data_IF_992777627726
#
_entry.id   IF_992777627726
#
_cell.length_a   1.000
_cell.length_b   1.000
_cell.length_c   1.000
_cell.angle_alpha   90.00
_cell.angle_beta   90.00
_cell.angle_gamma   90.00
#
_symmetry.space_group_name_H-M   'P 1'
#
loop_
_entity.id
_entity.type
_entity.pdbx_description
1 polymer ?
#
# COMPACT_ATOMS: atom_id res chain seq x y z
N UNK A 1 2.59 7.72 5.61
CA UNK A 1 3.83 6.86 4.54
C UNK A 1 2.89 7.12 3.20
N UNK A 2 3.83 7.55 2.57
CA UNK A 2 3.32 7.28 0.50
C UNK A 2 3.89 6.70 -0.62
N UNK A 3 3.19 6.02 -1.31
CA UNK A 3 3.48 5.72 -2.57
C UNK A 3 3.12 6.21 -3.83
N UNK A 4 3.96 6.00 -4.64
CA UNK A 4 3.63 6.59 -6.19
C UNK A 4 3.14 5.25 -6.75
N UNK A 5 1.79 5.88 -7.30
CA UNK A 5 1.38 4.29 -8.56
C UNK A 5 0.97 5.54 -9.79
N UNK A 6 1.44 4.44 -10.97
CA UNK A 6 1.15 5.12 -12.05
C UNK A 6 0.27 4.21 -12.97
N UNK A 7 -0.20 4.34 -13.28
CA UNK A 7 -1.19 3.62 -14.46
C UNK A 7 -1.00 3.40 -15.97
N UNK A 8 -0.56 2.29 -16.13
CA UNK A 8 0.21 1.47 -16.94
C UNK A 8 -0.92 0.58 -17.84
N UNK A 9 -2.05 1.35 -17.65
CA UNK A 9 -3.19 0.23 -18.47
C UNK A 9 -3.69 1.52 -19.68
N UNK A 10 -4.64 0.96 -20.48
CA UNK A 10 -5.13 1.88 -21.82
C UNK A 10 -6.28 2.39 -20.84
N UNK A 11 -7.04 2.53 -19.81
CA UNK A 11 -7.78 2.91 -19.05
C UNK A 11 -8.10 4.26 -18.32
N UNK A 12 -9.25 4.79 -17.99
CA UNK A 12 -9.51 6.18 -17.12
C UNK A 12 -9.43 5.82 -15.33
N UNK A 13 -8.76 5.64 -14.58
CA UNK A 13 -8.67 4.86 -13.63
C UNK A 13 -9.63 6.16 -12.44
N UNK A 14 -10.84 5.33 -11.84
CA UNK A 14 -11.83 6.42 -11.09
C UNK A 14 -10.95 6.25 -9.20
N UNK A 15 -10.71 5.17 -8.85
CA UNK A 15 -10.34 4.51 -7.37
C UNK A 15 -9.44 3.44 -7.65
N UNK A 16 -8.25 3.73 -6.91
CA UNK A 16 -7.80 2.88 -6.08
C UNK A 16 -7.73 2.50 -4.61
N UNK A 17 -6.95 0.73 -4.69
CA UNK A 17 -6.74 0.83 -3.22
C UNK A 17 -5.36 0.01 -3.28
N UNK A 18 -4.50 0.78 -2.41
CA UNK A 18 -3.28 0.71 -1.95
C UNK A 18 -2.95 -0.38 -0.36
N UNK A 19 -2.60 -1.57 -0.21
CA UNK A 19 -2.06 -2.11 0.41
C UNK A 19 -0.97 -1.38 1.01
N UNK A 20 -0.70 -1.45 2.69
CA UNK A 20 1.05 -1.31 3.26
C UNK A 20 1.28 -2.40 4.15
N UNK A 21 2.38 -2.66 4.48
CA UNK A 21 2.89 -3.59 5.53
C UNK A 21 3.97 -2.70 5.49
N UNK A 22 4.57 -2.80 7.02
CA UNK A 22 5.71 -1.97 7.74
C UNK A 22 6.47 -2.32 8.83
N UNK A 23 7.82 -2.17 8.73
CA UNK A 23 8.30 -2.51 9.77
C UNK A 23 8.84 -1.81 10.53
N UNK A 24 9.41 -1.66 12.00
CA UNK A 24 10.56 -0.51 12.82
C UNK A 24 12.33 -0.77 12.60
N UNK A 25 12.56 -0.07 13.05
CA UNK A 25 14.16 -0.49 12.76
C UNK A 25 15.01 -1.58 13.44
N UNK A 26 14.34 -2.73 14.01
CA UNK A 26 14.59 -3.35 13.94
C UNK A 26 14.08 -4.74 12.99
N UNK A 27 13.71 -4.66 12.41
CA UNK A 27 12.74 -5.22 11.94
C UNK A 27 11.52 -5.74 11.91
N UNK A 28 11.02 -5.65 12.76
CA UNK A 28 9.77 -6.28 13.52
C UNK A 28 8.66 -5.81 12.94
N UNK A 29 7.63 -6.48 12.41
CA UNK A 29 6.53 -5.65 12.11
C UNK A 29 5.83 -5.21 12.62
N UNK A 30 5.05 -4.06 11.82
CA UNK A 30 4.04 -3.05 13.05
C UNK A 30 3.00 -2.86 12.31
N UNK A 31 2.10 -2.75 13.34
CA UNK A 31 0.49 -3.07 12.87
C UNK A 31 0.34 -1.50 12.80
N UNK A 32 0.13 -1.14 11.42
CA UNK A 32 -0.49 0.46 11.09
C UNK A 32 -1.91 0.83 11.43
N UNK A 33 -1.68 1.85 11.73
CA UNK A 33 -2.89 2.92 12.33
C UNK A 33 -3.12 3.64 11.84
N UNK A 34 -4.13 4.41 11.32
CA UNK A 34 -4.79 5.84 10.49
C UNK A 34 -4.75 6.33 11.94
N UNK A 35 -4.64 8.00 12.22
CA UNK A 35 -4.40 8.50 13.41
C UNK A 35 -6.30 9.21 13.40
N UNK A 36 -7.10 8.64 12.92
CA UNK A 36 -8.85 8.63 12.99
C UNK A 36 -9.29 7.27 13.18
N UNK A 37 -8.29 6.14 13.05
CA UNK A 37 -9.26 5.08 13.11
C UNK A 37 -8.63 4.04 14.48
N UNK A 38 -9.77 2.98 14.86
CA UNK A 38 -9.67 2.38 15.63
C UNK A 38 -8.52 1.21 15.67
N UNK A 39 -8.87 0.84 14.49
CA UNK A 39 -8.23 -0.60 13.75
C UNK A 39 -6.71 -0.40 13.68
N UNK A 40 -6.42 -1.60 13.97
CA UNK A 40 -4.78 -1.80 13.82
C UNK A 40 -4.86 -2.99 12.84
N UNK A 41 -3.82 -3.25 12.25
CA UNK A 41 -3.43 -4.11 11.50
C UNK A 41 -2.21 -3.98 10.87
N UNK A 42 -1.37 -5.40 10.63
CA UNK A 42 -0.02 -5.49 9.74
C UNK A 42 -0.35 -5.37 8.31
N UNK A 43 -1.71 -5.75 7.88
CA UNK A 43 -1.54 -5.14 6.47
C UNK A 43 -3.17 -4.14 6.20
N UNK A 44 -2.80 -3.09 5.94
CA UNK A 44 -3.78 -1.42 5.96
C UNK A 44 -3.95 -0.86 4.62
N UNK A 45 -5.50 -1.38 4.11
CA UNK A 45 -5.64 -0.65 2.65
C UNK A 45 -6.14 0.58 2.79
N UNK A 46 -5.66 1.79 2.24
CA UNK A 46 -6.11 3.34 1.94
C UNK A 46 -6.95 3.22 0.56
N UNK A 47 -8.22 3.22 0.63
CA UNK A 47 -8.76 4.11 -0.81
C UNK A 47 -8.09 5.07 -0.99
N UNK A 48 -8.34 5.28 -2.54
CA UNK A 48 -8.36 6.55 -2.75
C UNK A 48 -9.69 7.64 -2.92
N UNK A 49 -9.22 9.01 -2.61
CA UNK A 49 -10.86 9.67 -3.18
C UNK A 49 -10.44 9.38 -4.81
N UNK A 50 -11.69 10.07 -5.02
CA UNK A 50 -12.40 9.83 -6.63
C UNK A 50 -11.09 10.30 -7.43
N UNK A 51 -10.59 9.94 -8.18
CA UNK A 51 -9.50 10.17 -9.37
C UNK A 51 -10.63 10.62 -10.76
N UNK A 52 -9.57 10.98 -11.64
CA UNK A 52 -9.31 10.70 -12.98
C UNK A 52 -7.69 10.53 -13.76
N UNK A 53 -7.76 9.59 -13.32
CA UNK A 53 -5.84 9.18 -13.78
C UNK A 53 -6.14 8.35 -15.41
N UNK A 54 -5.81 9.49 -15.89
CA UNK A 54 -5.44 8.75 -17.76
C UNK A 54 -3.98 8.19 -17.56
N UNK A 55 -4.17 7.13 -19.20
CA UNK A 55 -2.51 6.52 -19.37
C UNK A 55 -1.68 7.27 -19.08
N UNK A 56 -0.79 6.76 -18.16
CA UNK A 56 0.15 7.05 -17.90
C UNK A 56 0.61 8.56 -16.64
N UNK A 57 -0.57 8.73 -16.17
CA UNK A 57 -0.87 9.82 -14.95
C UNK A 57 -0.57 9.14 -13.36
N UNK A 58 -0.08 9.55 -13.02
CA UNK A 58 0.46 9.47 -11.53
C UNK A 58 -0.32 9.86 -10.19
N UNK A 59 -0.13 9.06 -8.99
CA UNK A 59 -1.17 9.59 -7.96
C UNK A 59 -0.09 8.90 -6.65
N UNK A 60 -0.29 9.58 -5.40
CA UNK A 60 0.87 9.77 -4.25
C UNK A 60 1.73 10.67 -4.18
N UNK A 61 1.93 11.51 -4.88
CA UNK A 61 3.18 12.56 -4.46
C UNK A 61 2.24 13.56 -3.55
N UNK A 62 1.41 13.82 -2.69
CA UNK A 62 0.85 14.54 -2.32
C UNK A 62 -0.22 13.94 -1.02
N UNK A 63 -0.25 12.59 -0.91
CA UNK A 63 -1.65 11.77 -0.46
C UNK A 63 -0.43 10.34 0.22
N UNK A 64 -0.99 10.83 1.55
CA UNK A 64 -0.19 9.29 2.08
C UNK A 64 -1.15 8.89 3.62
N UNK A 65 -0.99 8.06 4.00
CA UNK A 65 -1.22 7.58 5.43
C UNK A 65 -1.17 8.43 6.15
N UNK A 66 -1.95 8.95 6.76
CA UNK A 66 -1.50 10.11 8.20
C UNK A 66 -1.48 9.08 9.11
N UNK A 67 0.04 8.60 9.59
CA UNK A 67 -0.33 7.24 11.04
C UNK A 67 -0.53 8.33 12.20
N UNK A 68 -0.88 7.23 13.41
CA UNK A 68 -0.88 7.58 14.71
C UNK A 68 0.34 7.93 15.30
N UNK A 69 0.73 9.12 15.96
CA UNK A 69 2.10 9.27 16.09
C UNK A 69 2.85 8.20 16.73
N UNK A 70 2.14 7.16 17.79
CA UNK A 70 3.05 6.19 18.27
C UNK A 70 3.16 5.17 17.31
N UNK A 71 2.73 5.19 16.16
CA UNK A 71 3.20 4.06 15.15
C UNK A 71 4.53 4.97 14.85
N UNK A 72 5.70 3.92 15.00
CA UNK A 72 7.33 4.16 14.45
C UNK A 72 7.37 3.47 13.37
N UNK A 73 7.37 3.70 11.88
CA UNK A 73 7.27 2.89 10.83
C UNK A 73 9.55 3.54 10.45
N UNK A 74 9.96 2.74 10.09
CA UNK A 74 11.38 2.69 9.83
C UNK A 74 11.25 2.52 8.22
N UNK A 75 10.52 1.57 7.70
CA UNK A 75 10.26 1.19 6.49
C UNK A 75 9.48 0.15 5.99
N UNK A 76 9.01 0.30 4.90
CA UNK A 76 7.51 -0.20 4.18
C UNK A 76 6.92 -0.75 2.91
N UNK A 77 6.37 -1.54 3.15
CA UNK A 77 6.37 -2.19 1.42
C UNK A 77 4.55 -1.69 0.81
N UNK A 78 4.12 -1.59 -0.72
CA UNK A 78 3.32 -1.29 -1.17
C UNK A 78 2.45 -1.74 -2.09
N UNK A 79 1.20 -2.76 -2.23
CA UNK A 79 0.60 -2.83 -3.48
C UNK A 79 -0.28 -2.55 -3.58
N UNK A 80 -0.74 -2.76 -5.33
CA UNK A 80 -1.90 -1.97 -5.47
C UNK A 80 -2.93 -3.08 -5.25
N UNK A 81 -4.08 -2.98 -4.19
CA UNK A 81 -5.23 -4.27 -3.89
C UNK A 81 -6.08 -4.31 -5.21
N UNK A 82 -6.07 -3.07 -5.65
CA UNK A 82 -7.69 -3.02 -6.41
C UNK A 82 -7.46 -1.97 -7.44
N UNK A 83 -8.00 -1.69 -8.71
CA UNK A 83 -8.17 -0.66 -9.07
C UNK A 83 -10.07 -0.55 -9.26
N UNK A 84 -10.71 0.73 -9.93
CA UNK A 84 -11.99 0.64 -10.65
C UNK A 84 -11.61 1.67 -11.83
N UNK A 85 -11.94 1.22 -12.65
CA UNK A 85 -12.03 2.08 -14.35
C UNK A 85 -13.39 2.91 -14.13
N UNK A 86 -13.46 4.21 -14.86
CA UNK A 86 -14.67 5.16 -15.41
C UNK A 86 -15.41 4.36 -15.57
N UNK A 87 -15.76 3.11 -16.39
CA UNK A 87 -16.92 2.38 -16.93
C UNK A 87 -17.11 1.56 -15.56
N UNK A 88 -16.80 1.73 -14.50
CA UNK A 88 -17.03 0.94 -13.06
C UNK A 88 -16.89 -0.97 -13.43
N UNK A 89 -15.51 -1.25 -13.84
CA UNK A 89 -15.06 -2.44 -14.16
C UNK A 89 -13.78 -2.05 -12.62
N UNK A 90 -14.07 -3.67 -11.95
CA UNK A 90 -12.90 -3.51 -11.35
C UNK A 90 -11.68 -4.65 -11.50
N UNK A 91 -10.47 -4.23 -11.48
CA UNK A 91 -9.51 -5.02 -11.56
C UNK A 91 -8.87 -5.71 -10.05
N UNK A 92 -9.05 -6.86 -9.61
CA UNK A 92 -8.51 -7.15 -8.58
C UNK A 92 -6.82 -7.57 -8.63
N UNK A 93 -5.97 -7.54 -7.82
CA UNK A 93 -4.84 -7.72 -8.42
C UNK A 93 -4.21 -9.50 -7.72
N UNK A 94 -3.88 -9.98 -8.98
CA UNK A 94 -3.93 -11.28 -8.64
C UNK A 94 -2.76 -11.94 -7.80
N UNK A 95 -1.65 -11.02 -7.49
CA UNK A 95 -0.57 -11.58 -6.78
C UNK A 95 -0.76 -10.50 -5.01
N UNK A 96 -1.95 -9.98 -4.96
CA UNK A 96 -2.56 -9.48 -3.68
C UNK A 96 -1.98 -10.90 -2.16
N UNK A 97 -2.63 -11.87 -2.78
CA UNK A 97 -2.63 -13.27 -2.07
C UNK A 97 -1.14 -13.95 -1.62
N UNK A 98 -0.70 -13.70 -2.41
CA UNK A 98 1.29 -13.98 -2.40
C UNK A 98 2.04 -12.97 -1.61
N UNK A 99 1.40 -12.11 -1.98
CA UNK A 99 2.01 -10.43 -1.52
C UNK A 99 1.49 -10.75 0.39
N UNK A 100 0.55 -11.15 0.79
CA UNK A 100 -0.28 -11.08 2.21
C UNK A 100 0.85 -12.36 2.78
N UNK A 101 0.95 -13.19 1.99
CA UNK A 101 1.58 -14.52 2.67
C UNK A 101 2.76 -14.32 3.11
N UNK A 102 3.81 -13.56 2.18
CA UNK A 102 5.01 -12.96 2.30
C UNK A 102 5.17 -12.12 2.96
N UNK A 103 4.52 -11.01 3.38
CA UNK A 103 5.08 -9.93 4.07
C UNK A 103 4.00 -9.43 5.55
N UNK A 104 3.09 -9.92 5.72
CA UNK A 104 2.29 -9.46 6.62
C UNK A 104 2.30 -10.37 7.43
N UNK A 105 2.83 -9.61 8.80
CA UNK A 105 3.42 -9.55 10.61
C UNK A 105 4.89 -10.91 10.11
N UNK A 106 5.26 -10.44 9.37
CA UNK A 106 6.78 -11.52 9.24
C UNK A 106 7.99 -10.42 9.22
N UNK A 107 9.04 -10.95 10.04
CA UNK A 107 10.16 -10.13 10.32
C UNK A 107 10.55 -9.91 9.03
N UNK A 108 11.38 -8.97 8.78
CA UNK A 108 12.76 -8.39 7.73
C UNK A 108 13.41 -9.70 7.28
N UNK A 109 13.80 -10.40 8.65
CA UNK A 109 15.16 -11.11 8.19
C UNK A 109 14.37 -12.84 8.25
N UNK A 110 13.19 -12.81 8.23
CA UNK A 110 12.26 -13.94 7.56
C UNK A 110 11.92 -13.89 6.26
N UNK A 111 12.37 -12.63 5.42
CA UNK A 111 11.90 -12.54 3.91
C UNK A 111 12.73 -12.27 2.75
N UNK A 112 13.02 -13.64 1.91
CA UNK A 112 14.04 -13.80 1.04
C UNK A 112 14.58 -12.26 0.33
N UNK A 113 15.67 -11.68 0.11
CA UNK A 113 15.91 -10.31 -0.57
C UNK A 113 15.00 -9.44 0.01
N UNK A 114 14.58 -9.12 1.20
CA UNK A 114 13.87 -8.18 1.98
C UNK A 114 14.12 -6.89 1.35
N UNK A 115 15.68 -6.60 1.53
CA UNK A 115 16.38 -5.29 0.84
C UNK A 115 16.27 -4.56 -0.22
N UNK A 116 15.29 -5.58 -1.32
CA UNK A 116 15.08 -5.06 -2.83
C UNK A 116 13.69 -4.58 -2.94
N UNK A 117 13.32 -4.63 -1.96
CA UNK A 117 11.89 -4.64 -1.87
C UNK A 117 10.88 -3.61 -0.90
N UNK A 118 12.11 -2.89 -0.25
CA UNK A 118 11.11 -2.25 0.68
C UNK A 118 11.70 -0.72 1.01
N UNK A 119 10.49 0.07 1.38
CA UNK A 119 10.99 1.83 0.84
C UNK A 119 11.37 2.27 2.50
N UNK A 120 12.19 3.19 2.43
CA UNK A 120 12.41 4.25 3.71
C UNK A 120 11.94 5.08 3.17
#
# INVERSE_FOLDING_TARGET
>A
MSAIVKNNSNKEIKRIMIGFVAWDEAGNPVKLKANFDIHKDYYFPVESDELSMKPGDEYGRKNGLPLDEKVKVASFKAIVEQYEDVDGKIWDNPELREFKKMYVGKKLSEIENADKYIYE
#
